data_IF_217228253432
#
_entry.id   IF_217228253432
#
_cell.length_a   1.000
_cell.length_b   1.000
_cell.length_c   1.000
_cell.angle_alpha   90.00
_cell.angle_beta   90.00
_cell.angle_gamma   90.00
#
_symmetry.space_group_name_H-M   'P 1'
#
loop_
_entity.id
_entity.type
_entity.pdbx_description
1 polymer ?
#
# COMPACT_ATOMS: atom_id res chain seq x y z
N UNK A 1 1.12 -7.35 25.39
CA UNK A 1 0.59 -5.70 25.50
C UNK A 1 0.45 -5.66 24.21
N UNK A 2 -0.65 -4.57 23.96
CA UNK A 2 -0.76 -3.42 22.59
C UNK A 2 -2.48 -4.02 22.26
N UNK A 3 -3.33 -3.87 22.79
CA UNK A 3 -4.94 -3.55 21.78
C UNK A 3 -4.46 -3.11 20.59
N UNK A 4 -4.28 -3.35 19.56
CA UNK A 4 -3.91 -2.80 18.12
C UNK A 4 -5.26 -2.70 17.61
N UNK A 5 -5.96 -1.18 17.68
CA UNK A 5 -7.05 -1.13 17.42
C UNK A 5 -6.96 -0.73 15.83
N UNK A 6 -8.48 -0.65 15.01
CA UNK A 6 -8.26 -0.66 13.80
C UNK A 6 -8.48 0.48 13.53
N UNK A 7 -8.13 1.46 12.39
CA UNK A 7 -8.83 2.78 12.07
C UNK A 7 -9.61 2.80 11.11
N UNK A 8 -10.64 3.52 11.52
CA UNK A 8 -11.77 3.72 10.48
C UNK A 8 -11.19 4.82 9.81
N UNK A 9 -11.15 5.29 8.30
CA UNK A 9 -11.26 6.21 7.89
C UNK A 9 -12.47 6.58 7.33
N UNK A 10 -13.33 8.38 7.43
CA UNK A 10 -14.15 8.68 7.07
C UNK A 10 -14.56 9.56 5.46
N UNK A 11 -14.58 9.17 4.70
CA UNK A 11 -14.58 9.94 3.68
C UNK A 11 -15.57 9.43 2.03
N UNK A 12 -15.73 9.87 1.40
CA UNK A 12 -16.63 9.69 0.49
C UNK A 12 -16.69 8.40 -0.62
N UNK A 13 -14.95 8.06 -0.36
CA UNK A 13 -14.68 6.79 -1.49
C UNK A 13 -13.10 5.61 -0.42
N UNK A 14 -13.60 4.86 0.42
CA UNK A 14 -12.60 4.21 0.64
C UNK A 14 -11.95 3.11 -0.36
N UNK A 15 -11.27 2.76 0.15
CA UNK A 15 -10.28 1.56 -0.22
C UNK A 15 -10.01 0.73 1.10
N UNK A 16 -10.86 -0.84 0.96
CA UNK A 16 -10.52 -1.75 1.85
C UNK A 16 -9.89 -2.98 0.92
N UNK A 17 -9.81 -3.95 2.00
CA UNK A 17 -8.71 -5.43 1.75
C UNK A 17 -10.36 -5.81 0.66
N UNK A 18 -9.90 -6.68 -0.29
CA UNK A 18 -10.98 -7.48 -1.08
C UNK A 18 -11.89 -8.62 -0.30
N UNK A 19 -10.50 -9.01 0.68
CA UNK A 19 -10.64 -10.28 1.69
C UNK A 19 -11.77 -10.42 2.57
N UNK A 20 -11.69 -9.28 3.53
CA UNK A 20 -12.21 -8.90 4.85
C UNK A 20 -13.34 -7.49 4.89
N UNK A 21 -12.82 -6.73 3.71
CA UNK A 21 -13.29 -5.23 3.58
C UNK A 21 -12.94 -4.08 4.76
N UNK A 22 -11.82 -4.36 5.31
CA UNK A 22 -11.09 -3.46 6.52
C UNK A 22 -10.53 -2.28 5.53
N UNK A 23 -10.48 -1.23 6.09
CA UNK A 23 -10.28 -0.28 5.44
C UNK A 23 -8.69 -0.19 5.38
N UNK A 24 -8.21 0.22 3.95
CA UNK A 24 -6.56 0.04 3.74
C UNK A 24 -6.46 1.75 3.47
N UNK A 25 -7.23 2.71 2.52
CA UNK A 25 -6.36 3.77 1.88
C UNK A 25 -7.90 4.83 1.59
N UNK A 26 -7.71 5.81 1.77
CA UNK A 26 -8.52 6.99 1.40
C UNK A 26 -8.20 6.86 -0.58
N UNK A 27 -9.52 7.54 -1.15
CA UNK A 27 -9.26 7.90 -2.77
C UNK A 27 -8.60 8.84 -2.59
N UNK A 28 -8.47 10.02 -2.01
CA UNK A 28 -7.55 11.33 -1.83
C UNK A 28 -6.13 11.80 -1.57
N UNK A 29 -5.76 10.25 -0.71
CA UNK A 29 -4.39 9.71 -0.79
C UNK A 29 -3.61 9.20 -1.74
N UNK A 30 -4.64 9.19 -2.68
CA UNK A 30 -3.98 8.52 -3.91
C UNK A 30 -3.09 9.90 -4.76
N UNK A 31 -1.71 9.48 -4.98
CA UNK A 31 -0.71 10.28 -5.44
C UNK A 31 -0.70 10.42 -6.64
N UNK A 32 -0.52 8.72 -7.36
CA UNK A 32 -0.56 8.50 -8.54
C UNK A 32 -1.44 7.45 -9.14
N UNK A 33 -1.88 7.25 -10.05
CA UNK A 33 -3.05 5.93 -11.26
C UNK A 33 -1.85 5.28 -11.90
N UNK A 34 -0.83 5.68 -12.22
CA UNK A 34 -0.10 5.54 -13.15
C UNK A 34 0.68 3.85 -12.85
N UNK A 35 0.93 3.12 -12.09
CA UNK A 35 1.68 2.45 -11.65
C UNK A 35 0.82 0.83 -11.95
N UNK A 36 1.89 0.16 -11.88
CA UNK A 36 1.57 -1.56 -12.04
C UNK A 36 2.42 -2.33 -10.78
N UNK A 37 1.99 -3.19 -10.52
CA UNK A 37 2.32 -4.50 -9.86
C UNK A 37 2.46 -5.58 -10.65
N UNK A 38 2.21 -6.69 -9.27
CA UNK A 38 2.36 -8.03 -9.76
C UNK A 38 0.70 -8.77 -10.21
N UNK A 39 -0.22 -8.13 -9.79
CA UNK A 39 -1.48 -8.44 -10.47
C UNK A 39 -1.92 -6.90 -11.50
N UNK A 40 -0.99 -6.36 -12.15
CA UNK A 40 -1.45 -5.54 -13.26
C UNK A 40 -1.79 -3.53 -12.49
N UNK A 41 -2.69 -3.41 -12.54
CA UNK A 41 -2.76 -1.95 -12.47
C UNK A 41 -2.79 -1.80 -10.49
N UNK A 42 -1.78 -0.66 -10.35
CA UNK A 42 -1.34 -0.13 -9.09
C UNK A 42 -2.03 0.75 -8.75
N UNK A 43 -1.93 1.57 -7.33
CA UNK A 43 -2.31 2.67 -7.53
C UNK A 43 -1.14 3.00 -5.74
N UNK A 44 -0.59 4.55 -6.00
CA UNK A 44 0.72 4.92 -5.34
C UNK A 44 -0.44 6.09 -4.34
N UNK A 45 -0.29 5.52 -3.11
CA UNK A 45 -1.16 6.59 -1.89
C UNK A 45 -0.01 6.98 -1.01
N UNK A 46 -0.24 8.03 -0.69
CA UNK A 46 0.60 8.71 0.41
C UNK A 46 0.37 8.20 2.07
N UNK A 47 -0.62 7.91 2.11
CA UNK A 47 -1.07 7.20 3.52
C UNK A 47 -1.48 5.66 3.60
N UNK A 48 -1.36 4.53 4.21
CA UNK A 48 -1.98 3.32 4.32
C UNK A 48 -2.46 2.83 5.95
N UNK A 49 -3.49 2.37 6.21
CA UNK A 49 -3.88 1.97 7.93
C UNK A 49 -3.93 0.79 7.50
N UNK A 50 -4.15 0.10 8.63
CA UNK A 50 -4.51 -1.17 9.21
C UNK A 50 -3.85 -2.26 8.47
N UNK A 51 -2.63 -2.28 8.25
CA UNK A 51 -1.68 -2.95 7.37
C UNK A 51 -0.64 -3.35 8.46
N UNK A 52 -0.14 -4.55 8.23
CA UNK A 52 1.07 -4.98 8.44
C UNK A 52 2.48 -5.15 7.58
N UNK A 53 3.44 -4.15 8.14
CA UNK A 53 5.11 -4.14 7.49
C UNK A 53 5.91 -5.55 7.35
N UNK A 54 5.95 -6.30 6.39
CA UNK A 54 7.11 -7.35 6.73
C UNK A 54 8.54 -6.69 6.71
N UNK A 55 9.49 -7.54 6.46
CA UNK A 55 10.75 -7.32 5.95
C UNK A 55 10.84 -6.69 5.20
N UNK A 56 12.19 -5.54 5.52
CA UNK A 56 12.52 -5.12 3.70
C UNK A 56 13.27 -6.19 2.93
N UNK A 57 13.24 -5.74 2.10
CA UNK A 57 13.52 -6.48 1.01
C UNK A 57 14.18 -5.16 -0.69
N UNK A 58 15.52 -5.75 -0.80
CA UNK A 58 15.63 -5.01 -2.21
C UNK A 58 15.06 -5.66 -3.25
N UNK A 59 14.70 -4.84 -4.03
CA UNK A 59 14.04 -5.02 -4.96
C UNK A 59 14.68 -4.44 -6.59
N UNK A 60 14.81 -5.20 -7.37
CA UNK A 60 14.97 -3.67 -8.70
C UNK A 60 13.55 -3.76 -9.44
N UNK A 61 13.09 -2.51 -9.61
CA UNK A 61 11.74 -2.15 -10.96
C UNK A 61 12.25 -1.82 -12.00
N UNK A 62 11.84 -1.65 -12.97
CA UNK A 62 12.18 -0.44 -13.98
C UNK A 62 12.58 0.66 -13.85
N UNK A 63 12.50 1.57 -12.94
CA UNK A 63 13.11 2.40 -12.39
C UNK A 63 13.90 2.20 -11.40
N UNK A 64 14.89 1.06 -11.61
CA UNK A 64 16.50 1.08 -10.75
C UNK A 64 15.74 0.13 -9.69
N UNK A 65 16.70 0.56 -8.57
CA UNK A 65 16.90 -0.36 -7.29
C UNK A 65 16.15 0.34 -6.01
N UNK A 66 15.45 -0.34 -5.72
CA UNK A 66 14.43 0.05 -4.19
C UNK A 66 14.36 -0.88 -3.35
N UNK A 67 15.10 -0.54 -1.75
CA UNK A 67 14.36 -1.31 -0.62
C UNK A 67 12.70 -1.20 -0.43
N UNK A 68 11.95 -2.05 -0.53
CA UNK A 68 10.35 -2.25 -0.11
C UNK A 68 10.36 -2.81 0.83
N UNK A 69 8.96 -3.28 1.49
CA UNK A 69 8.45 -4.04 2.48
C UNK A 69 6.54 -4.31 1.72
N UNK A 70 6.85 -5.40 2.11
CA UNK A 70 5.50 -6.48 1.48
C UNK A 70 4.78 -5.90 2.57
N UNK A 71 3.30 -5.61 2.37
CA UNK A 71 2.43 -5.12 3.04
C UNK A 71 0.69 -5.82 2.99
N UNK A 72 0.84 -6.58 4.42
CA UNK A 72 -0.29 -7.51 4.60
C UNK A 72 -1.25 -6.40 5.28
N UNK A 73 -2.88 -6.83 4.77
CA UNK A 73 -3.89 -6.59 5.80
C UNK A 73 -3.68 -6.73 7.16
N UNK A 74 -3.98 -6.58 8.15
CA UNK A 74 -3.84 -6.60 9.29
C UNK A 74 -4.88 -7.51 10.29
N UNK A 75 -6.33 -7.73 9.43
CA UNK A 75 -7.25 -8.19 9.94
C UNK A 75 -6.97 -9.81 9.04
N UNK A 76 -6.62 -10.06 7.83
CA UNK A 76 -7.03 -11.40 7.52
C UNK A 76 -5.27 -11.69 6.68
N UNK A 77 -4.38 -11.21 7.11
CA UNK A 77 -2.77 -11.33 6.52
C UNK A 77 -2.87 -11.41 5.24
N UNK A 78 -3.50 -11.30 4.08
CA UNK A 78 -3.64 -10.98 2.75
C UNK A 78 -1.99 -10.32 2.28
N UNK A 79 -1.66 -10.52 1.63
CA UNK A 79 -0.99 -9.54 1.26
C UNK A 79 -2.15 -8.29 0.04
N UNK A 80 -1.50 -7.04 -0.16
CA UNK A 80 -2.24 -6.36 -0.33
C UNK A 80 -1.21 -4.98 -1.11
N UNK A 81 -0.11 -5.18 -1.43
CA UNK A 81 1.15 -4.36 -1.85
C UNK A 81 2.03 -4.08 -0.98
N UNK A 82 2.93 -3.17 -1.21
CA UNK A 82 3.87 -3.24 -0.61
C UNK A 82 4.37 -1.46 -0.49
N UNK A 83 5.56 -1.37 0.92
CA UNK A 83 5.86 0.23 0.91
C UNK A 83 7.51 0.49 0.56
N UNK A 84 7.40 1.71 -0.04
CA UNK A 84 9.36 1.82 -0.08
C UNK A 84 9.74 2.10 1.08
N UNK A 85 10.70 1.69 1.09
CA UNK A 85 11.49 2.24 2.00
C UNK A 85 13.14 3.48 2.32
N UNK A 86 13.31 3.27 0.87
CA UNK A 86 14.45 3.30 0.28
C UNK A 86 14.83 2.99 -1.26
N UNK A 87 14.66 4.59 -1.70
CA UNK A 87 15.28 4.70 -3.23
C UNK A 87 16.51 4.86 -3.47
N UNK A 88 17.33 4.60 -4.76
CA UNK A 88 18.72 4.95 -4.95
C UNK A 88 19.09 6.13 -5.81
N UNK A 89 17.85 6.00 -6.62
CA UNK A 89 17.73 7.15 -7.37
C UNK A 89 17.28 8.41 -6.96
N UNK A 90 17.76 9.43 -7.06
CA UNK A 90 17.41 10.50 -7.05
C UNK A 90 15.91 10.91 -7.03
N UNK A 91 15.93 10.50 -8.40
CA UNK A 91 14.60 11.41 -9.22
C UNK A 91 13.38 10.43 -8.71
N UNK A 92 13.89 9.17 -8.12
CA UNK A 92 12.60 7.96 -7.48
C UNK A 92 11.89 8.17 -5.84
N UNK A 93 12.84 9.69 -5.15
CA UNK A 93 13.01 9.58 -3.70
C UNK A 93 11.70 10.16 -3.34
N UNK A 94 10.63 10.58 -4.65
CA UNK A 94 9.31 10.92 -3.52
C UNK A 94 8.81 9.70 -3.68
N UNK A 95 9.09 8.64 -3.70
CA UNK A 95 8.45 7.25 -3.49
C UNK A 95 8.91 7.19 -1.89
N UNK A 96 9.70 7.48 -1.22
CA UNK A 96 10.23 6.99 -0.10
C UNK A 96 9.19 7.47 0.99
N UNK A 97 8.69 6.08 1.83
CA UNK A 97 7.77 6.40 2.93
C UNK A 97 6.01 5.82 1.86
N UNK A 98 5.92 5.80 0.73
CA UNK A 98 4.72 5.95 0.35
C UNK A 98 4.34 3.66 -0.09
N UNK A 99 3.23 4.38 0.08
CA UNK A 99 2.51 2.78 -0.46
C UNK A 99 1.82 2.69 -1.97
N UNK A 100 2.28 1.38 -1.96
CA UNK A 100 1.40 0.94 -3.45
C UNK A 100 0.31 -0.50 -2.93
N UNK A 101 -1.05 0.19 -3.71
CA UNK A 101 -1.77 -0.93 -2.97
C UNK A 101 -2.47 -1.52 -4.45
N UNK A 102 -2.37 -2.55 -5.13
CA UNK A 102 -2.97 -3.25 -6.02
C UNK A 102 -4.14 -3.11 -6.06
N UNK A 103 -4.71 -3.48 -7.47
CA UNK A 103 -6.33 -2.60 -7.70
C UNK A 103 -6.58 -3.96 -7.42
N UNK A 104 -6.41 -5.29 -8.18
CA UNK A 104 -6.91 -6.26 -7.63
C UNK A 104 -7.22 -7.27 -6.49
N UNK A 105 -6.55 -6.43 -5.19
CA UNK A 105 -6.66 -7.07 -4.02
C UNK A 105 -7.44 -5.91 -3.29
N UNK A 106 -7.83 -4.93 -3.82
CA UNK A 106 -9.10 -4.19 -3.06
C UNK A 106 -10.38 -4.23 -3.55
N UNK A 107 -11.56 -3.21 -2.49
CA UNK A 107 -12.09 -3.70 -2.74
C UNK A 107 -13.01 -2.02 -2.69
N UNK A 108 -14.25 -0.78 -3.06
CA UNK A 108 -14.90 0.05 -2.17
C UNK A 108 -15.27 -0.41 -1.32
N UNK A 109 -15.22 0.42 -0.16
CA UNK A 109 -16.09 0.07 1.05
C UNK A 109 -17.21 0.94 1.41
N UNK A 110 -16.78 2.17 1.40
CA UNK A 110 -17.78 3.24 1.52
C UNK A 110 -17.67 4.22 -0.16
#
# INVERSE_FOLDING_TARGET
MGLTYNVYLNSSKIFGCKKCRTHLADFDEIISRNFRGQHGKAFLFATVVNIKQCEAMERNMTTGRHIVRDIKCKQCDETVGWKYDKAYEASEKYKEGKYILESELLCVVA
#
